data_IF_257556258015
#
_entry.id   IF_257556258015
#
_cell.length_a   1.000
_cell.length_b   1.000
_cell.length_c   1.000
_cell.angle_alpha   90.00
_cell.angle_beta   90.00
_cell.angle_gamma   90.00
#
_symmetry.space_group_name_H-M   'P 1'
#
loop_
_entity.id
_entity.type
_entity.pdbx_description
1 polymer ?
#
# COMPACT_ATOMS: atom_id res chain seq x y z
N UNK A 1 -3.84 -1.76 7.16
CA UNK A 1 -2.54 -2.45 6.77
C UNK A 1 -2.51 -3.32 5.71
N UNK A 2 -1.40 -2.63 4.00
CA UNK A 2 -1.85 -3.34 3.03
C UNK A 2 -0.68 -4.71 3.32
N UNK A 3 -0.12 -4.59 4.01
CA UNK A 3 0.68 -5.66 4.08
C UNK A 3 0.39 -6.89 5.27
N UNK A 4 -0.96 -6.57 5.47
CA UNK A 4 -1.88 -7.83 5.78
C UNK A 4 -2.67 -7.91 5.09
N UNK A 5 -2.51 -8.22 3.52
CA UNK A 5 -3.46 -8.65 2.61
C UNK A 5 -4.14 -10.32 2.91
N UNK A 6 -4.91 -10.52 2.53
CA UNK A 6 -5.50 -11.92 2.50
C UNK A 6 -4.38 -13.02 2.45
N UNK A 7 -4.46 -14.01 2.76
CA UNK A 7 -3.90 -15.66 2.68
C UNK A 7 -4.58 -16.18 1.63
N UNK A 8 -3.60 -17.00 0.48
CA UNK A 8 -4.18 -17.90 -0.34
C UNK A 8 -3.67 -17.90 -1.72
N UNK A 9 -2.07 -17.38 -1.56
CA UNK A 9 -1.31 -17.12 -2.87
C UNK A 9 -1.98 -16.19 -4.40
N UNK A 10 -0.51 -16.13 -4.78
CA UNK A 10 -0.52 -15.92 -5.97
C UNK A 10 -2.29 -16.38 -7.03
N UNK A 11 -2.39 -15.24 -7.62
CA UNK A 11 -3.97 -15.70 -8.39
C UNK A 11 -5.20 -15.85 -7.59
N UNK A 12 -5.14 -15.93 -6.05
CA UNK A 12 -6.13 -15.73 -5.18
C UNK A 12 -6.21 -14.54 -4.44
N UNK A 13 -5.20 -14.38 -3.09
CA UNK A 13 -5.11 -13.47 -2.70
C UNK A 13 -4.07 -12.14 -3.20
N UNK A 14 -3.58 -11.90 -3.88
CA UNK A 14 -3.02 -11.21 -4.80
C UNK A 14 -2.76 -11.96 -6.24
N UNK A 15 -2.14 -10.92 -6.81
CA UNK A 15 -1.06 -11.22 -8.46
C UNK A 15 -0.13 -10.24 -7.95
N UNK A 16 1.00 -10.54 -8.41
CA UNK A 16 2.39 -10.09 -8.56
C UNK A 16 2.93 -10.12 -9.61
N UNK A 17 3.84 -9.38 -10.53
CA UNK A 17 4.63 -9.85 -11.66
C UNK A 17 5.74 -10.53 -11.20
N UNK A 18 6.28 -10.80 -10.18
CA UNK A 18 7.16 -11.24 -9.75
C UNK A 18 6.93 -12.69 -8.99
N UNK A 19 7.48 -13.75 -8.69
CA UNK A 19 7.45 -14.99 -8.11
C UNK A 19 8.11 -14.62 -6.74
N UNK A 20 9.23 -13.80 -6.64
CA UNK A 20 9.33 -14.04 -5.05
C UNK A 20 9.30 -12.46 -4.45
N UNK A 21 9.26 -12.34 -3.36
CA UNK A 21 9.49 -10.79 -2.45
C UNK A 21 10.77 -10.63 -2.14
N UNK A 22 10.87 -9.03 -3.02
CA UNK A 22 12.16 -8.90 -3.50
C UNK A 22 12.72 -7.67 -2.28
N UNK A 23 11.43 -7.39 -1.16
CA UNK A 23 11.56 -6.72 -0.07
C UNK A 23 12.37 -7.88 1.18
N UNK A 24 11.43 -8.38 2.05
CA UNK A 24 11.46 -9.27 2.83
C UNK A 24 12.24 -10.25 2.47
N UNK A 25 13.33 -10.54 3.07
CA UNK A 25 14.29 -11.87 2.98
C UNK A 25 14.97 -11.49 1.56
N UNK A 26 15.26 -10.48 1.08
CA UNK A 26 15.71 -9.74 -0.30
C UNK A 26 16.89 -8.64 -0.04
N UNK A 27 15.78 -7.42 0.04
CA UNK A 27 16.44 -6.29 0.57
C UNK A 27 16.61 -5.83 2.05
N UNK A 28 15.52 -6.18 2.80
CA UNK A 28 15.64 -7.00 3.92
C UNK A 28 16.35 -8.11 4.29
N UNK A 29 17.25 -8.23 5.36
CA UNK A 29 17.79 -9.13 5.13
C UNK A 29 17.14 -10.79 5.89
N UNK A 30 17.37 -11.97 5.17
CA UNK A 30 17.37 -13.32 5.71
C UNK A 30 17.89 -13.33 7.02
N UNK A 31 17.70 -12.92 8.71
CA UNK A 31 17.89 -12.89 9.39
C UNK A 31 17.28 -13.50 10.94
N UNK A 32 16.13 -14.06 10.10
CA UNK A 32 15.40 -14.38 11.23
C UNK A 32 14.46 -13.38 12.33
N UNK A 33 14.36 -12.59 12.05
CA UNK A 33 13.55 -11.16 12.48
C UNK A 33 12.38 -11.01 11.28
N UNK A 34 11.16 -10.69 12.60
CA UNK A 34 9.52 -10.78 12.22
C UNK A 34 9.80 -9.75 10.44
N UNK A 35 10.09 -8.16 10.73
CA UNK A 35 10.17 -7.06 10.04
C UNK A 35 11.13 -7.53 8.82
N UNK A 36 12.05 -8.00 8.76
CA UNK A 36 12.93 -8.43 7.44
C UNK A 36 11.90 -9.88 6.68
N UNK A 37 11.65 -10.76 7.29
CA UNK A 37 10.83 -11.70 6.75
C UNK A 37 9.45 -12.07 6.82
N UNK A 38 8.88 -10.71 6.96
CA UNK A 38 7.35 -10.74 7.20
C UNK A 38 6.73 -11.35 5.59
N UNK A 39 6.30 -12.66 5.59
CA UNK A 39 5.74 -13.19 3.82
C UNK A 39 6.85 -13.33 3.09
N UNK A 40 8.12 -13.78 3.59
CA UNK A 40 8.84 -13.90 2.24
C UNK A 40 9.09 -14.67 1.55
N UNK A 41 8.30 -15.42 1.84
CA UNK A 41 7.81 -16.71 1.02
C UNK A 41 6.46 -16.55 -0.06
N UNK A 42 6.25 -15.54 -0.66
CA UNK A 42 5.04 -15.11 -1.33
C UNK A 42 5.81 -13.83 -2.52
N UNK A 43 5.18 -13.38 -2.97
CA UNK A 43 5.50 -12.94 -4.52
C UNK A 43 5.69 -11.49 -4.41
N UNK A 44 4.30 -11.15 -3.21
CA UNK A 44 4.57 -9.40 -3.06
C UNK A 44 5.38 -8.95 -2.35
N UNK A 45 6.18 -7.57 -2.86
CA UNK A 45 6.92 -7.31 -2.28
C UNK A 45 6.79 -6.51 -0.99
N UNK A 46 7.10 -6.46 -0.02
CA UNK A 46 7.27 -5.85 1.41
C UNK A 46 8.22 -5.65 2.01
N UNK A 47 8.28 -4.37 2.47
CA UNK A 47 9.48 -3.94 3.50
C UNK A 47 8.73 -2.98 4.37
N UNK A 48 9.59 -2.07 4.84
CA UNK A 48 8.71 -1.94 6.08
C UNK A 48 9.84 -0.22 6.66
N UNK A 49 8.83 1.08 7.29
CA UNK A 49 9.57 2.19 7.78
C UNK A 49 10.89 1.75 8.38
N UNK A 50 12.46 2.53 8.26
CA UNK A 50 13.34 2.55 8.51
C UNK A 50 13.90 3.62 9.00
N UNK A 51 14.38 4.15 10.74
CA UNK A 51 14.94 5.41 10.51
C UNK A 51 16.58 5.12 10.30
N UNK A 52 16.99 4.43 10.55
CA UNK A 52 18.72 4.33 10.09
C UNK A 52 19.33 4.90 8.97
N UNK A 53 20.01 5.79 8.77
CA UNK A 53 20.37 6.14 7.59
C UNK A 53 19.90 7.18 7.00
N UNK A 54 18.43 7.95 7.53
CA UNK A 54 17.40 8.82 7.32
C UNK A 54 16.82 8.43 5.94
N UNK A 55 16.34 6.79 5.79
CA UNK A 55 15.64 6.03 4.81
C UNK A 55 14.32 7.00 4.63
N UNK A 56 13.99 6.58 6.25
CA UNK A 56 12.28 6.69 5.90
C UNK A 56 11.58 7.97 6.35
N UNK A 57 12.65 8.36 7.50
CA UNK A 57 12.84 9.45 8.40
C UNK A 57 13.52 10.85 7.95
N UNK A 58 13.42 11.24 6.70
CA UNK A 58 14.18 12.06 5.86
C UNK A 58 13.09 13.29 6.45
N UNK A 59 13.87 14.94 5.63
CA UNK A 59 13.44 16.00 5.38
C UNK A 59 12.46 16.06 4.22
N UNK A 60 12.54 15.49 3.68
CA UNK A 60 11.46 15.14 1.94
C UNK A 60 10.28 14.40 2.31
N UNK A 61 10.01 13.60 3.11
CA UNK A 61 8.68 13.58 3.81
C UNK A 61 7.66 14.45 3.42
N UNK A 62 6.44 14.55 3.08
CA UNK A 62 5.18 15.07 3.23
C UNK A 62 4.63 14.74 4.22
N UNK A 63 4.99 13.67 4.89
CA UNK A 63 3.90 13.01 6.10
C UNK A 63 5.79 12.28 6.87
N UNK A 64 5.54 12.20 7.49
CA UNK A 64 6.51 11.71 8.95
C UNK A 64 6.25 10.19 8.89
N UNK A 65 6.44 9.25 8.60
CA UNK A 65 5.92 7.98 9.26
C UNK A 65 6.04 7.41 10.00
N UNK A 66 5.62 6.49 10.78
CA UNK A 66 6.12 5.77 11.50
C UNK A 66 6.91 4.56 11.99
N UNK A 67 7.89 4.66 12.76
CA UNK A 67 9.06 3.41 12.56
C UNK A 67 8.46 2.27 12.66
N UNK A 68 9.42 1.04 11.94
CA UNK A 68 8.35 -0.28 11.68
C UNK A 68 7.46 -0.25 11.18
N UNK A 69 6.66 0.46 10.25
CA UNK A 69 5.71 0.28 9.69
C UNK A 69 5.97 -0.34 7.95
N UNK A 70 5.21 -1.62 8.21
CA UNK A 70 5.28 -2.66 7.09
C UNK A 70 4.15 -1.82 5.80
N UNK A 71 4.87 -2.02 4.74
CA UNK A 71 4.46 -1.70 3.67
C UNK A 71 3.96 -2.88 2.33
N UNK A 72 3.10 -3.07 1.62
CA UNK A 72 3.59 -3.30 0.53
C UNK A 72 4.45 -1.93 -0.62
N UNK A 73 5.43 -3.17 -1.01
CA UNK A 73 6.06 -1.93 -1.78
C UNK A 73 6.05 -2.33 -3.19
N UNK A 74 7.37 -1.27 -3.99
CA UNK A 74 6.94 -1.74 -5.32
C UNK A 74 5.86 -1.97 -6.68
N UNK A 75 4.72 -1.71 -5.97
CA UNK A 75 3.42 -2.06 -6.80
C UNK A 75 3.74 -1.40 -8.56
N UNK A 76 3.73 -2.13 -9.35
CA UNK A 76 3.25 -1.98 -10.80
C UNK A 76 1.77 -2.38 -11.40
N UNK A 77 1.70 -1.51 -12.51
CA UNK A 77 0.26 -1.64 -13.44
C UNK A 77 -0.08 -3.27 -13.15
N UNK A 78 -1.24 -3.67 -13.27
CA UNK A 78 -1.60 -4.52 -13.37
C UNK A 78 -1.77 -5.87 -12.06
N UNK A 79 -1.29 -5.46 -10.99
CA UNK A 79 -0.92 -5.88 -9.68
C UNK A 79 -1.79 -5.47 -9.21
N UNK A 80 -2.40 -6.50 -8.16
CA UNK A 80 -3.45 -6.45 -7.04
C UNK A 80 -3.68 -7.50 -6.12
N UNK A 81 -4.08 -6.27 -4.72
CA UNK A 81 -4.22 -7.76 -3.74
C UNK A 81 -5.37 -8.10 -2.70
N UNK A 82 -5.96 -8.54 -1.83
CA UNK A 82 -7.17 -8.65 -1.27
C UNK A 82 -6.71 -8.12 0.11
N UNK A 83 -7.75 -7.76 0.88
CA UNK A 83 -7.73 -7.30 2.09
C UNK A 83 -9.23 -7.81 2.84
N UNK A 84 -9.29 -8.60 3.81
CA UNK A 84 -10.51 -8.89 4.66
C UNK A 84 -10.80 -7.93 5.65
N UNK A 85 -12.11 -7.29 5.69
CA UNK A 85 -12.57 -5.99 6.36
C UNK A 85 -13.84 -6.49 7.07
N UNK A 86 -13.89 -6.32 7.99
CA UNK A 86 -15.01 -6.35 8.90
C UNK A 86 -15.96 -4.77 9.50
N UNK A 87 -16.90 -4.69 8.17
CA UNK A 87 -17.47 -3.26 8.40
C UNK A 87 -18.50 -3.33 9.31
N UNK A 88 -18.17 -2.38 10.63
CA UNK A 88 -19.45 -2.37 11.68
C UNK A 88 -20.80 -2.12 11.29
N UNK A 89 -20.70 -1.50 10.54
CA UNK A 89 -22.23 -0.30 10.59
C UNK A 89 -22.62 -0.16 8.95
N UNK A 90 -23.36 -0.34 8.03
CA UNK A 90 -23.46 0.31 6.64
C UNK A 90 -23.93 1.43 6.78
N UNK A 91 -22.89 2.06 5.83
CA UNK A 91 -22.56 3.95 5.27
C UNK A 91 -21.93 4.17 4.24
N UNK A 92 -21.87 5.77 4.34
CA UNK A 92 -20.55 6.09 3.54
C UNK A 92 -19.43 6.37 4.25
N UNK A 93 -18.66 5.69 3.93
CA UNK A 93 -17.19 5.81 4.02
C UNK A 93 -16.28 6.65 3.45
N UNK A 94 -15.19 7.53 4.37
CA UNK A 94 -13.94 8.10 3.45
C UNK A 94 -13.06 7.08 3.71
N UNK A 95 -12.00 7.03 2.96
CA UNK A 95 -10.35 6.77 3.13
C UNK A 95 -9.37 7.83 2.99
N UNK A 96 -8.38 7.54 4.23
CA UNK A 96 -7.25 8.02 3.96
C UNK A 96 -5.91 6.82 3.36
N UNK A 97 -5.39 7.36 2.36
CA UNK A 97 -4.14 6.51 1.73
C UNK A 97 -2.89 7.10 2.39
N UNK A 98 -2.10 6.13 3.02
CA UNK A 98 -1.00 6.31 3.37
C UNK A 98 0.24 5.51 2.79
N UNK A 99 1.38 6.13 1.95
CA UNK A 99 2.25 6.27 0.28
C UNK A 99 3.21 6.42 0.63
N UNK A 100 3.87 6.04 -0.95
CA UNK A 100 4.69 6.74 -1.56
C UNK A 100 4.74 6.43 -3.03
N UNK A 101 4.76 7.40 -3.65
CA UNK A 101 4.97 6.93 -4.70
C UNK A 101 5.98 7.66 -5.74
N UNK A 102 6.43 7.06 -7.29
CA UNK A 102 7.42 7.92 -7.62
C UNK A 102 6.83 9.03 -8.55
N UNK A 103 5.66 8.42 -9.64
CA UNK A 103 5.09 9.43 -11.12
C UNK A 103 3.82 9.46 -10.56
N UNK A 104 2.98 9.25 -9.76
CA UNK A 104 1.75 9.05 -9.57
C UNK A 104 0.86 8.12 -10.23
N UNK A 105 0.43 7.73 -10.48
CA UNK A 105 -0.71 6.70 -11.43
C UNK A 105 -2.06 6.43 -10.61
N UNK A 106 -2.94 5.36 -11.36
CA UNK A 106 -4.55 4.88 -11.30
C UNK A 106 -4.63 3.93 -10.51
N UNK A 107 -5.49 3.81 -9.37
CA UNK A 107 -5.68 2.38 -8.61
C UNK A 107 -7.30 2.55 -8.67
N UNK A 108 -7.83 1.26 -8.56
CA UNK A 108 -9.17 1.02 -8.24
C UNK A 108 -9.72 0.11 -7.10
N UNK A 109 -10.72 0.08 -7.03
CA UNK A 109 -11.20 -0.44 -5.33
C UNK A 109 -12.48 -1.61 -5.70
N UNK A 110 -12.13 -3.14 -5.56
CA UNK A 110 -13.27 -3.89 -5.92
C UNK A 110 -13.32 -4.52 -4.24
N UNK A 111 -15.42 -4.28 -4.35
CA UNK A 111 -15.18 -5.34 -2.96
C UNK A 111 -16.60 -6.23 -3.12
N UNK A 112 -16.27 -7.48 -2.78
CA UNK A 112 -16.34 -9.09 -3.17
C UNK A 112 -17.02 -9.29 -4.37
N UNK A 113 -15.38 -8.76 -5.73
CA UNK A 113 -14.91 -8.92 -7.10
C UNK A 113 -16.20 -8.28 -7.26
N UNK A 114 -16.83 -6.87 -6.88
CA UNK A 114 -18.06 -6.16 -7.86
C UNK A 114 -17.01 -4.72 -7.45
N UNK A 115 -16.42 -3.84 -9.02
CA UNK A 115 -16.48 -2.75 -8.77
C UNK A 115 -16.90 -2.00 -7.84
N UNK A 116 -16.28 -1.24 -7.09
CA UNK A 116 -16.34 0.35 -5.61
C UNK A 116 -16.43 1.39 -6.54
N UNK A 117 -14.97 1.66 -7.00
CA UNK A 117 -14.76 2.79 -7.63
C UNK A 117 -14.34 2.57 -8.80
N UNK A 118 -14.03 3.83 -9.82
CA UNK A 118 -13.49 3.55 -10.87
C UNK A 118 -11.90 4.08 -10.42
N UNK A 119 -11.14 4.53 -11.55
CA UNK A 119 -10.02 4.71 -11.29
C UNK A 119 -9.92 6.12 -10.41
N UNK A 120 -8.71 5.77 -9.69
CA UNK A 120 -8.83 7.40 -8.18
C UNK A 120 -6.93 7.36 -8.89
N UNK A 121 -6.40 8.54 -8.78
CA UNK A 121 -5.10 9.15 -9.04
C UNK A 121 -4.60 9.53 -7.75
N UNK A 122 -3.62 8.33 -7.86
CA UNK A 122 -2.54 8.85 -6.62
C UNK A 122 -1.44 9.84 -7.16
N UNK A 123 -1.45 10.65 -6.06
CA UNK A 123 -0.53 11.36 -6.50
C UNK A 123 1.16 11.37 -6.60
N UNK A 124 1.87 11.73 -7.30
CA UNK A 124 3.24 11.34 -6.83
C UNK A 124 3.68 12.13 -5.78
N UNK A 125 4.70 11.83 -4.88
CA UNK A 125 5.34 11.94 -4.18
C UNK A 125 7.03 12.49 -3.65
N UNK A 126 7.33 12.26 -5.50
CA UNK A 126 8.56 12.63 -5.50
C UNK A 126 9.37 13.93 -5.71
N UNK A 127 10.42 14.24 -4.94
CA UNK A 127 11.09 15.35 -4.72
C UNK A 127 12.88 15.19 -5.09
N UNK A 128 12.86 16.21 -6.65
CA UNK A 128 14.24 16.03 -6.99
C UNK A 128 15.25 16.71 -6.39
N UNK A 129 14.64 17.72 -5.23
CA UNK A 129 15.57 18.42 -3.99
C UNK A 129 16.15 16.81 -3.31
N UNK A 130 15.97 16.01 -3.14
CA UNK A 130 16.85 15.14 -2.23
C UNK A 130 17.79 14.52 -3.03
N UNK A 131 19.00 15.13 -2.48
CA UNK A 131 20.48 14.47 -3.30
C UNK A 131 21.12 12.73 -2.94
N UNK A 132 19.82 12.16 -2.74
CA UNK A 132 20.13 10.76 -3.07
C UNK A 132 18.81 10.14 -3.60
N UNK A 133 19.10 10.12 -5.08
CA UNK A 133 18.55 9.34 -6.05
C UNK A 133 17.68 8.53 -5.63
N UNK A 134 18.00 7.40 -5.59
CA UNK A 134 16.93 6.28 -5.35
C UNK A 134 15.81 6.57 -4.06
N UNK A 135 16.15 7.60 -2.95
CA UNK A 135 15.03 8.03 -2.40
C UNK A 135 14.09 9.12 -2.53
N UNK A 136 14.63 9.78 -3.85
CA UNK A 136 13.88 10.74 -4.36
C UNK A 136 12.20 10.47 -4.57
N UNK A 137 11.99 9.47 -5.03
CA UNK A 137 10.98 8.47 -5.63
C UNK A 137 10.13 7.70 -4.50
N UNK A 138 10.65 7.85 -3.03
CA UNK A 138 10.55 7.25 -1.91
C UNK A 138 10.34 8.28 -0.68
N UNK A 139 9.46 9.35 -0.87
CA UNK A 139 8.48 9.62 0.61
C UNK A 139 7.52 9.74 1.08
N UNK A 140 7.35 9.85 1.82
CA UNK A 140 6.04 9.41 2.10
C UNK A 140 4.94 10.43 2.35
N UNK A 141 3.66 10.47 1.87
CA UNK A 141 2.22 11.13 2.09
C UNK A 141 0.99 10.61 2.02
N UNK A 142 0.15 11.29 2.48
CA UNK A 142 -1.24 11.30 3.02
C UNK A 142 -1.82 11.71 1.93
N UNK A 143 -2.53 10.59 1.34
CA UNK A 143 -3.86 11.28 0.88
C UNK A 143 -5.47 11.24 1.73
N UNK A 144 -5.54 12.36 2.22
CA UNK A 144 -7.01 11.82 3.28
C UNK A 144 -8.11 12.23 2.23
N UNK A 145 -9.13 11.56 2.48
CA UNK A 145 -10.51 11.13 2.17
C UNK A 145 -10.26 11.23 0.28
N UNK A 146 -9.25 10.55 -0.30
CA UNK A 146 -8.97 10.43 -1.57
C UNK A 146 -10.02 9.62 -2.20
N UNK A 147 -10.59 9.08 -1.50
CA UNK A 147 -11.87 8.27 -1.69
C UNK A 147 -13.08 8.54 -1.22
N UNK A 148 -14.58 8.19 -1.60
CA UNK A 148 -15.90 7.86 -0.73
C UNK A 148 -16.51 7.26 -1.18
N UNK A 149 -16.66 5.69 -0.34
CA UNK A 149 -17.43 4.81 -0.79
C UNK A 149 -18.64 3.86 -0.31
N UNK A 150 -19.88 3.50 -0.89
CA UNK A 150 -20.73 2.52 0.41
C UNK A 150 -20.40 1.48 0.85
N UNK A 151 -19.87 1.02 1.68
CA UNK A 151 -19.86 -0.42 2.28
C UNK A 151 -21.16 -0.70 3.36
N UNK A 152 -21.39 -1.80 2.93
CA UNK A 152 -22.66 -2.78 3.71
C UNK A 152 -21.83 -3.20 5.11
N UNK A 153 -22.75 -3.25 6.06
CA UNK A 153 -22.34 -4.34 7.80
C UNK A 153 -22.02 -5.47 7.55
N UNK A 154 -20.91 -6.39 7.68
CA UNK A 154 -20.38 -7.21 8.06
C UNK A 154 -19.12 -7.63 7.32
N UNK A 155 -18.04 -8.77 6.96
CA UNK A 155 -17.32 -9.24 6.67
C UNK A 155 -17.07 -9.39 4.67
N UNK A 156 -16.84 -8.32 4.69
CA UNK A 156 -16.51 -7.99 3.34
C UNK A 156 -14.74 -8.07 2.59
N UNK A 157 -14.50 -8.35 1.67
CA UNK A 157 -13.33 -8.20 0.72
C UNK A 157 -13.19 -7.49 -0.04
N UNK A 158 -12.24 -6.56 0.31
CA UNK A 158 -11.90 -5.38 -0.80
C UNK A 158 -10.33 -5.41 -1.26
N UNK A 159 -10.53 -5.06 -2.59
CA UNK A 159 -9.10 -5.85 -3.87
C UNK A 159 -8.41 -4.24 -4.35
N UNK A 160 -7.59 -3.66 -4.00
CA UNK A 160 -6.60 -2.92 -4.60
C UNK A 160 -6.62 -3.11 -5.36
N UNK A 161 -6.65 -2.58 -6.85
CA UNK A 161 -5.90 -3.01 -8.35
C UNK A 161 -4.86 -1.73 -8.36
N UNK A 162 -3.73 -2.01 -9.60
CA UNK A 162 -2.90 -0.53 -9.70
C UNK A 162 -3.11 -0.68 -11.13
N UNK A 163 -3.95 0.43 -11.62
CA UNK A 163 -4.37 0.08 -13.30
C UNK A 163 -3.05 1.03 -14.09
N UNK A 164 -2.49 1.80 -13.57
CA UNK A 164 -1.64 2.67 -14.99
C UNK A 164 -0.25 3.28 -13.86
N UNK A 165 1.12 3.00 -14.22
CA UNK A 165 2.40 3.28 -14.23
C UNK A 165 2.51 2.56 -12.54
N UNK A 166 3.20 2.46 -11.85
CA UNK A 166 3.61 1.92 -10.71
C UNK A 166 4.59 2.52 -9.86
N UNK A 167 5.52 1.72 -9.46
CA UNK A 167 6.68 2.25 -8.39
C UNK A 167 5.89 3.28 -6.89
N UNK A 168 4.97 2.50 -6.78
CA UNK A 168 4.24 3.36 -5.75
C UNK A 168 3.74 1.74 -4.55
N UNK A 169 4.42 3.25 -3.29
CA UNK A 169 4.15 1.91 -1.94
C UNK A 169 2.75 2.13 -1.38
N UNK A 170 2.64 1.16 -0.55
CA UNK A 170 1.01 1.22 0.36
C UNK A 170 1.24 0.88 1.74
N UNK A 171 1.34 1.34 2.44
CA UNK A 171 1.58 1.09 3.73
C UNK A 171 -0.18 0.96 4.57
N UNK A 172 -1.12 2.09 4.40
CA UNK A 172 -2.47 1.28 4.82
C UNK A 172 -3.81 2.27 4.03
N UNK A 173 -4.23 1.95 4.26
CA UNK A 173 -5.63 2.69 3.95
C UNK A 173 -6.30 2.12 5.48
N UNK A 174 -7.02 3.96 5.73
CA UNK A 174 -8.00 4.58 7.21
C UNK A 174 -9.46 4.35 6.49
N UNK A 175 -10.00 4.10 6.86
CA UNK A 175 -11.81 4.32 6.42
C UNK A 175 -12.14 4.56 7.66
N UNK A 176 -13.15 5.61 7.76
CA UNK A 176 -13.71 6.53 8.69
C UNK A 176 -15.54 6.62 7.92
N UNK A 177 -16.08 6.26 9.20
CA UNK A 177 -17.89 6.81 8.60
C UNK A 177 -17.54 8.30 8.29
N UNK A 178 -18.56 8.56 7.45
CA UNK A 178 -18.65 9.39 6.47
C UNK A 178 -19.66 10.51 7.72
N UNK A 179 -19.40 11.12 8.49
CA UNK A 179 -20.19 11.90 9.60
C UNK A 179 -21.48 12.73 8.41
N UNK A 180 -22.96 12.73 8.99
CA UNK A 180 -23.54 13.75 8.24
C UNK A 180 -24.05 14.62 8.39
#
# INVERSE_FOLDING_TARGET
MCAYYDLGGEGIAYHDDDAKNNGSGGLNPADGTYLNQFRMDEGVDISYTKFHDAIDNNPYNLVEPPENLLYVGWVVAGEWFKMTVEVKRTGVYTADLFYTSSGGGDISFDVNGKKLTGPVSVQPTYNAADPIAWRQMHHWGLMKDFIQVKLHKGVQVLTLLVLTKGHMNFAYLDFKPKSK
#
